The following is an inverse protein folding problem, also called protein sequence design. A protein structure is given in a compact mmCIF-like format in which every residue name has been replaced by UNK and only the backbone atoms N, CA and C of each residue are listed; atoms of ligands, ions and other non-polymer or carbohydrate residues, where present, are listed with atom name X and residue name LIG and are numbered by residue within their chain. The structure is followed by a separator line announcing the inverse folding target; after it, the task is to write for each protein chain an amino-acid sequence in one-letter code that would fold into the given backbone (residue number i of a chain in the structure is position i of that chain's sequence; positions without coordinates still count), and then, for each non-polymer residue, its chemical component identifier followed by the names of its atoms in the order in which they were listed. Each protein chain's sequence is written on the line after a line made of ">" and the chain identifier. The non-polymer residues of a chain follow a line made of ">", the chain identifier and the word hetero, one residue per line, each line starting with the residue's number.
data_IF_830415859147
#
_entry.id   IF_830415859147
#
_cell.length_a   1.000
_cell.length_b   1.000
_cell.length_c   1.000
_cell.angle_alpha   90.00
_cell.angle_beta   90.00
_cell.angle_gamma   90.00
#
_symmetry.space_group_name_H-M   'P 1'
#
loop_
_entity.id
_entity.type
_entity.pdbx_description
1 polymer ?
#
# COMPACT_ATOMS: atom_id res chain seq x y z
N UNK A 1 8.60 51.67 21.47
CA UNK A 1 8.41 50.60 20.69
C UNK A 1 9.21 49.41 20.25
N UNK A 2 9.76 48.49 21.42
CA UNK A 2 11.09 47.26 20.51
C UNK A 2 10.30 45.80 20.85
N UNK A 3 9.64 44.95 19.82
CA UNK A 3 9.21 43.65 19.77
C UNK A 3 10.42 42.80 19.08
N UNK A 4 11.45 42.08 20.15
CA UNK A 4 12.49 41.49 20.24
C UNK A 4 11.59 39.86 19.58
N UNK A 5 11.98 40.27 18.59
CA UNK A 5 11.59 38.92 17.46
C UNK A 5 12.27 37.46 18.02
N UNK A 6 12.07 36.99 19.43
CA UNK A 6 12.87 35.69 19.60
C UNK A 6 12.45 34.63 18.53
N UNK A 7 13.98 34.45 18.03
CA UNK A 7 14.05 33.57 17.22
C UNK A 7 13.41 32.25 17.70
N UNK A 8 12.70 31.38 16.98
CA UNK A 8 12.15 30.14 17.40
C UNK A 8 13.21 29.31 17.23
N UNK A 9 13.99 28.86 18.16
CA UNK A 9 15.05 27.79 18.26
C UNK A 9 14.88 26.45 18.37
N UNK A 10 13.79 26.38 17.56
CA UNK A 10 13.72 24.55 17.58
C UNK A 10 14.23 23.74 18.08
N UNK A 11 14.26 23.05 19.36
CA UNK A 11 15.56 22.17 19.85
C UNK A 11 15.73 21.35 18.35
N UNK A 12 17.21 21.09 18.55
CA UNK A 12 17.93 20.17 17.65
C UNK A 12 17.31 18.70 18.27
N UNK A 13 16.19 18.29 18.54
CA UNK A 13 15.11 16.93 19.08
C UNK A 13 15.95 16.03 18.32
N UNK A 14 17.08 14.72 18.33
CA UNK A 14 17.92 14.46 17.45
C UNK A 14 17.06 13.83 17.61
N UNK A 15 16.62 13.26 15.60
CA UNK A 15 15.93 12.48 15.77
C UNK A 15 16.29 11.20 15.89
N UNK A 16 15.93 10.20 16.74
CA UNK A 16 16.67 9.55 17.33
C UNK A 16 16.34 8.18 16.72
N UNK A 17 17.05 7.95 15.52
CA UNK A 17 17.20 6.98 14.30
C UNK A 17 17.17 6.01 15.10
N UNK A 18 16.64 4.96 15.35
CA UNK A 18 16.55 3.59 15.73
C UNK A 18 18.02 2.64 14.49
N UNK A 19 18.57 2.30 15.15
CA UNK A 19 19.51 1.04 14.62
C UNK A 19 18.56 0.33 13.35
N UNK A 20 18.97 0.11 12.34
CA UNK A 20 18.13 -1.09 11.37
C UNK A 20 18.75 -2.48 12.12
N UNK A 21 17.32 -3.22 11.89
CA UNK A 21 17.11 -4.19 12.51
C UNK A 21 18.48 -5.60 12.16
N UNK A 22 19.16 -5.13 11.03
CA UNK A 22 19.80 -5.74 10.30
C UNK A 22 21.22 -4.88 10.37
N UNK A 23 22.43 -6.09 10.62
CA UNK A 23 23.74 -4.82 10.67
C UNK A 23 24.03 -4.82 9.11
N UNK A 24 25.42 -4.51 8.71
CA UNK A 24 26.04 -4.51 7.04
C UNK A 24 26.52 -5.29 6.48
N UNK A 25 26.59 -6.89 7.60
CA UNK A 25 27.50 -7.48 7.39
C UNK A 25 26.45 -8.86 6.52
N UNK A 26 24.93 -8.68 7.54
CA UNK A 26 24.08 -9.91 7.60
C UNK A 26 23.93 -10.07 5.44
N UNK A 27 24.28 -11.63 5.17
CA UNK A 27 24.26 -12.02 3.71
C UNK A 27 22.43 -11.82 3.61
N UNK A 28 21.68 -11.21 2.61
CA UNK A 28 20.50 -11.19 2.43
C UNK A 28 20.03 -12.15 0.92
N UNK A 29 20.05 -13.41 1.38
CA UNK A 29 19.79 -14.06 0.38
C UNK A 29 18.40 -14.82 -0.18
N UNK A 30 17.61 -15.39 -1.43
CA UNK A 30 16.56 -15.81 -1.28
C UNK A 30 16.68 -17.07 -0.21
N UNK A 31 17.17 -17.67 -0.08
CA UNK A 31 16.73 -18.96 0.85
C UNK A 31 17.04 -18.65 2.34
N UNK A 32 16.93 -17.70 2.80
CA UNK A 32 17.05 -17.27 3.72
C UNK A 32 15.84 -16.75 4.33
N UNK A 33 14.41 -17.63 4.28
CA UNK A 33 13.14 -17.68 4.51
C UNK A 33 12.97 -16.97 6.00
N UNK A 34 13.81 -17.21 7.09
CA UNK A 34 13.77 -16.48 8.34
C UNK A 34 13.57 -15.44 8.67
N UNK A 35 14.75 -14.81 7.69
CA UNK A 35 15.38 -13.24 7.44
C UNK A 35 13.92 -12.33 6.42
N UNK A 36 13.52 -13.62 5.69
CA UNK A 36 12.97 -12.66 4.39
C UNK A 36 11.40 -12.57 4.98
N UNK A 37 10.93 -13.63 5.68
CA UNK A 37 9.57 -13.99 6.35
C UNK A 37 8.66 -12.79 7.01
N UNK A 38 10.21 -12.25 7.50
CA UNK A 38 10.06 -10.72 8.87
C UNK A 38 9.64 -9.56 8.18
N UNK A 39 9.96 -9.55 6.85
CA UNK A 39 9.40 -8.16 5.98
C UNK A 39 8.65 -8.25 4.90
N UNK A 40 8.20 -9.28 4.54
CA UNK A 40 6.57 -9.48 4.14
C UNK A 40 5.40 -9.32 5.37
N UNK A 41 3.98 -8.93 5.09
CA UNK A 41 2.80 -9.11 5.94
C UNK A 41 2.03 -10.06 5.75
N UNK A 42 1.29 -10.48 6.19
CA UNK A 42 0.50 -10.96 5.83
C UNK A 42 -0.41 -10.79 4.79
N UNK A 43 -0.94 -11.28 3.74
CA UNK A 43 -1.60 -11.16 2.21
C UNK A 43 -0.45 -11.49 1.39
N UNK A 44 1.03 -11.70 2.26
CA UNK A 44 2.15 -11.54 1.36
C UNK A 44 2.98 -10.87 0.40
N UNK A 45 2.57 -9.25 1.19
CA UNK A 45 2.82 -7.73 0.18
C UNK A 45 4.31 -7.43 0.91
N UNK A 46 4.76 -6.86 0.33
CA UNK A 46 6.02 -6.34 0.86
C UNK A 46 6.31 -5.50 1.17
N UNK A 47 6.56 -5.23 2.77
CA UNK A 47 6.85 -4.14 3.45
C UNK A 47 7.38 -2.78 3.39
N UNK A 48 7.44 -1.57 3.54
CA UNK A 48 7.95 -0.44 2.61
C UNK A 48 9.35 -0.18 3.95
N UNK A 49 9.98 0.69 3.31
CA UNK A 49 11.35 0.78 4.06
C UNK A 49 11.29 1.41 5.40
N UNK A 50 9.89 2.41 5.62
CA UNK A 50 10.01 3.21 7.06
C UNK A 50 9.09 2.25 7.80
N UNK A 51 8.48 1.13 7.91
CA UNK A 51 7.75 -0.05 8.51
C UNK A 51 9.27 -0.84 8.68
N UNK A 52 9.90 -1.20 7.95
CA UNK A 52 11.06 -1.87 7.98
C UNK A 52 12.32 -1.57 8.83
N UNK A 53 12.29 0.13 8.76
CA UNK A 53 13.31 0.62 9.51
C UNK A 53 14.64 0.59 9.22
N UNK A 54 14.89 -0.10 7.91
CA UNK A 54 16.03 -0.18 6.73
C UNK A 54 16.94 0.96 6.32
N UNK A 55 17.96 0.40 6.22
CA UNK A 55 18.99 1.53 4.92
C UNK A 55 18.09 1.41 3.28
N UNK A 56 18.56 2.03 2.62
CA UNK A 56 17.75 2.43 1.45
C UNK A 56 18.83 0.69 0.47
N UNK A 57 19.77 0.48 0.82
CA UNK A 57 20.90 -0.51 -0.15
C UNK A 57 20.33 -1.79 0.68
N UNK A 58 19.60 -2.19 1.97
CA UNK A 58 19.08 -3.37 2.42
C UNK A 58 18.24 -3.47 2.22
N UNK A 59 17.17 -2.51 1.83
CA UNK A 59 15.71 -2.34 1.32
C UNK A 59 16.01 -3.14 -0.23
N UNK A 60 16.67 -2.84 -0.65
CA UNK A 60 16.77 -2.92 -2.51
C UNK A 60 16.84 -4.46 -2.77
N UNK A 61 18.16 -5.18 -1.87
CA UNK A 61 18.46 -6.67 -1.28
C UNK A 61 17.42 -7.38 -0.89
N UNK A 62 16.84 -6.40 0.06
CA UNK A 62 15.69 -7.90 0.43
C UNK A 62 14.36 -7.95 -0.79
N UNK A 63 14.11 -6.81 -1.38
CA UNK A 63 13.24 -6.56 -2.66
C UNK A 63 13.85 -7.48 -3.50
N UNK A 64 14.90 -7.85 -4.35
CA UNK A 64 15.58 -8.37 -4.98
C UNK A 64 15.16 -10.42 -4.52
N UNK A 65 15.49 -10.35 -3.45
CA UNK A 65 15.45 -11.71 -2.76
C UNK A 65 14.17 -12.08 -1.95
N UNK A 66 13.14 -11.32 -2.03
CA UNK A 66 11.98 -11.79 -1.79
C UNK A 66 11.21 -11.92 -3.74
N UNK A 67 11.58 -11.27 -4.28
CA UNK A 67 11.52 -11.52 -5.81
C UNK A 67 11.23 -12.65 -6.26
N UNK A 68 12.70 -12.95 -6.32
CA UNK A 68 13.44 -14.39 -6.74
C UNK A 68 12.92 -15.33 -6.01
N UNK A 69 12.30 -15.43 -4.61
CA UNK A 69 11.45 -16.49 -3.85
C UNK A 69 10.16 -16.76 -4.17
N UNK A 70 9.88 -15.70 -4.65
CA UNK A 70 7.92 -15.83 -5.09
C UNK A 70 8.72 -16.52 -6.93
N UNK A 71 9.67 -15.87 -7.82
CA UNK A 71 9.40 -16.89 -8.90
C UNK A 71 10.21 -18.39 -8.51
N UNK A 72 10.49 -18.85 -7.65
CA UNK A 72 11.01 -20.34 -7.33
C UNK A 72 9.78 -20.98 -6.20
N UNK A 73 8.69 -19.88 -6.42
CA UNK A 73 7.08 -20.47 -5.60
C UNK A 73 7.96 -20.86 -3.86
N UNK A 74 8.93 -20.74 -3.67
CA UNK A 74 9.09 -20.28 -2.05
C UNK A 74 8.13 -19.35 -1.28
N UNK A 75 7.80 -18.51 -1.63
CA UNK A 75 6.75 -17.30 -1.02
C UNK A 75 5.53 -17.24 -2.54
N UNK A 76 4.72 -17.02 -1.35
CA UNK A 76 3.31 -16.52 -2.42
C UNK A 76 2.93 -15.16 -2.81
N UNK A 77 2.58 -14.42 -4.32
CA UNK A 77 2.34 -13.46 -4.31
C UNK A 77 1.06 -12.71 -3.90
N UNK A 78 0.48 -13.66 -3.36
CA UNK A 78 -1.02 -13.27 -2.93
C UNK A 78 -1.65 -14.70 -2.25
N UNK A 79 -2.24 -14.04 -0.76
CA UNK A 79 -2.76 -15.22 0.01
C UNK A 79 -4.38 -15.39 -0.37
N UNK A 80 -4.82 -15.89 -0.52
CA UNK A 80 -6.42 -16.39 -1.19
C UNK A 80 -7.83 -15.53 -0.08
N UNK A 81 -6.91 -15.93 1.27
CA UNK A 81 -7.65 -15.45 1.96
C UNK A 81 -8.17 -13.94 2.58
N UNK A 82 -7.36 -13.56 2.03
CA UNK A 82 -7.34 -11.88 2.43
C UNK A 82 -8.26 -11.44 0.88
N UNK A 83 -9.77 -11.36 0.76
CA UNK A 83 -9.94 -11.00 0.28
C UNK A 83 -10.68 -9.16 0.85
N UNK A 84 -9.93 -8.21 0.37
CA UNK A 84 -10.46 -6.82 0.60
C UNK A 84 -11.73 -7.15 -0.27
N UNK A 85 -12.52 -7.01 0.50
CA UNK A 85 -14.82 -6.88 0.45
C UNK A 85 -14.47 -5.49 0.08
N UNK A 86 -14.88 -5.40 -1.81
CA UNK A 86 -14.40 -4.45 -2.39
C UNK A 86 -15.08 -3.46 -2.15
N UNK A 87 -14.48 -1.89 -2.24
CA UNK A 87 -15.18 -0.53 -1.80
C UNK A 87 -16.40 -0.22 -3.21
N UNK A 88 -17.08 -1.68 -3.20
CA UNK A 88 -18.21 -1.10 -4.32
C UNK A 88 -19.29 0.28 -3.87
N UNK A 89 -19.00 0.18 -2.70
CA UNK A 89 -20.17 2.06 -2.28
C UNK A 89 -19.68 3.04 -3.60
N UNK A 90 -18.50 2.91 -4.00
CA UNK A 90 -17.79 3.54 -5.11
C UNK A 90 -18.05 3.97 -6.07
N UNK A 91 -18.77 2.08 -6.70
CA UNK A 91 -19.32 1.69 -7.83
C UNK A 91 -20.94 1.43 -8.41
N UNK A 92 -21.31 1.06 -7.09
CA UNK A 92 -23.30 1.37 -7.26
C UNK A 92 -23.55 2.47 -7.21
N UNK A 93 -22.80 3.54 -7.14
CA UNK A 93 -23.50 5.15 -7.25
C UNK A 93 -23.42 5.33 -8.43
N UNK A 94 -22.48 5.20 -9.41
CA UNK A 94 -22.63 5.31 -10.85
C UNK A 94 -23.48 4.69 -11.54
N UNK A 95 -23.59 3.09 -11.12
CA UNK A 95 -24.18 2.30 -11.47
C UNK A 95 -26.48 2.52 -11.39
N UNK A 96 -26.66 3.24 -10.19
CA UNK A 96 -27.76 3.51 -9.91
C UNK A 96 -28.46 4.98 -10.76
N UNK A 97 -27.08 5.75 -11.19
CA UNK A 97 -27.20 7.00 -11.44
C UNK A 97 -27.89 7.06 -13.06
N UNK A 98 -27.57 5.64 -13.96
CA UNK A 98 -27.74 5.22 -15.13
C UNK A 98 -28.87 4.57 -14.97
N UNK A 99 -29.37 4.12 -14.44
CA UNK A 99 -30.59 3.63 -14.52
C UNK A 99 -31.97 4.12 -14.83
N UNK A 100 -32.27 5.58 -14.14
CA UNK A 100 -32.93 6.27 -13.65
C UNK A 100 -32.95 7.62 -15.37
N UNK A 101 -32.25 7.16 -15.92
CA UNK A 101 -31.88 7.64 -17.50
C UNK A 101 -32.64 7.48 -18.03
N UNK A 102 -32.51 5.71 -18.06
CA UNK A 102 -33.08 4.56 -19.48
C UNK A 102 -34.29 4.47 -19.06
N UNK A 103 -34.92 4.51 -17.53
CA UNK A 103 -36.58 4.49 -17.75
C UNK A 103 -36.74 6.11 -18.28
N UNK A 104 -36.53 6.89 -17.87
CA UNK A 104 -37.04 8.36 -18.32
C UNK A 104 -37.36 8.19 -20.21
N UNK A 105 -36.41 7.71 -20.74
CA UNK A 105 -36.23 7.21 -22.19
C UNK A 105 -37.34 6.58 -22.38
N UNK A 106 -37.52 5.67 -21.99
CA UNK A 106 -38.79 4.57 -22.38
C UNK A 106 -40.01 5.20 -22.10
N UNK A 107 -40.47 6.18 -20.66
CA UNK A 107 -41.53 6.49 -20.69
C UNK A 107 -41.81 7.83 -21.95
N UNK A 108 -40.74 8.62 -22.10
CA UNK A 108 -40.48 9.60 -23.24
C UNK A 108 -40.76 8.83 -24.17
N UNK A 109 -40.61 7.55 -24.82
CA UNK A 109 -41.23 7.13 -26.20
C UNK A 109 -42.29 6.76 -26.01
N UNK A 110 -43.18 6.32 -25.04
CA UNK A 110 -44.02 5.33 -24.75
C UNK A 110 -45.14 6.41 -24.84
N UNK A 111 -45.07 7.51 -24.38
CA UNK A 111 -46.07 8.86 -24.27
C UNK A 111 -46.22 9.35 -25.85
N UNK A 112 -44.86 8.89 -26.66
CA UNK A 112 -44.62 9.76 -28.13
C UNK A 112 -45.35 9.45 -28.78
N UNK A 113 -45.97 7.36 -28.35
CA UNK A 113 -46.59 6.36 -28.94
C UNK A 113 -48.24 6.20 -29.17
N UNK A 114 -48.32 7.41 -28.06
CA UNK A 114 -49.74 7.09 -27.58
C UNK A 114 -50.64 8.61 -27.61
N UNK A 115 -49.97 9.27 -28.99
CA UNK A 115 -50.59 10.21 -29.43
C UNK A 115 -50.47 9.72 -31.15
#
# INVERSE_FOLDING_TARGET
>A
MDKSKRPFLKSKRSFRRRLPPIQSGDRIDYRNMSLISRFISEQGKILSRRVNRLTLKQQRLITLAIKQARILSLLPFKRKGFQISESTARTNALKARNQNKDQKKEKFQINKKKK
#
